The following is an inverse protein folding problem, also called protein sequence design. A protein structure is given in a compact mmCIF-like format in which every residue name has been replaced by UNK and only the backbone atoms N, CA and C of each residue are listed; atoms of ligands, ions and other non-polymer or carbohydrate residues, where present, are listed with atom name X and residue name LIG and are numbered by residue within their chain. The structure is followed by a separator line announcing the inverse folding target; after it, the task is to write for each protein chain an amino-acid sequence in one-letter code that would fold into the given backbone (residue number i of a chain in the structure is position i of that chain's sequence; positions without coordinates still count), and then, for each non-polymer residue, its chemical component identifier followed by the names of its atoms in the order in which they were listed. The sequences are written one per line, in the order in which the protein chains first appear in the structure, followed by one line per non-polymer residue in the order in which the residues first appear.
data_IF_465300749187
#
_entry.id   IF_465300749187
#
_cell.length_a   1.000
_cell.length_b   1.000
_cell.length_c   1.000
_cell.angle_alpha   90.00
_cell.angle_beta   90.00
_cell.angle_gamma   90.00
#
_symmetry.space_group_name_H-M   'P 1'
#
loop_
_entity.id
_entity.type
_entity.pdbx_description
1 polymer ?
#
# COMPACT_ATOMS: atom_id res chain seq x y z
N UNK A 1 -2.73 27.04 3.58
CA UNK A 1 -2.81 26.60 2.26
C UNK A 1 -1.70 25.35 1.51
N UNK A 2 -1.72 24.05 1.63
CA UNK A 2 -0.88 23.55 1.15
C UNK A 2 -1.03 23.48 -0.60
N UNK A 3 0.16 23.63 -1.39
CA UNK A 3 -0.08 23.72 -2.95
C UNK A 3 -0.09 22.78 -3.16
N UNK A 4 -1.38 22.54 -4.12
CA UNK A 4 -1.79 21.32 -4.43
C UNK A 4 -0.72 21.30 -5.75
N UNK A 5 0.02 20.22 -5.52
CA UNK A 5 1.26 19.81 -6.42
C UNK A 5 -0.22 18.67 -7.69
N UNK A 6 0.30 19.02 -9.65
CA UNK A 6 -0.58 18.28 -10.14
C UNK A 6 0.44 17.13 -10.10
N UNK A 7 -0.35 16.02 -11.01
CA UNK A 7 0.27 14.38 -10.88
C UNK A 7 1.39 15.29 -12.12
N UNK A 8 1.33 15.34 -12.72
CA UNK A 8 2.43 16.10 -14.05
C UNK A 8 3.38 16.77 -13.04
N UNK A 9 3.62 17.52 -12.86
CA UNK A 9 4.37 18.60 -11.20
C UNK A 9 5.15 17.28 -10.57
N UNK A 10 4.56 16.26 -10.16
CA UNK A 10 4.70 15.59 -8.99
C UNK A 10 6.02 14.59 -9.88
N UNK A 11 5.45 14.05 -10.57
CA UNK A 11 6.18 13.62 -11.75
C UNK A 11 7.44 13.92 -12.08
N UNK A 12 7.40 15.31 -12.60
CA UNK A 12 8.68 15.81 -13.18
C UNK A 12 9.96 16.14 -12.33
N UNK A 13 9.00 16.98 -10.71
CA UNK A 13 9.92 16.41 -9.84
C UNK A 13 11.08 15.33 -9.10
N UNK A 14 9.93 14.05 -9.33
CA UNK A 14 10.21 12.95 -8.70
C UNK A 14 10.80 12.35 -9.57
N UNK A 15 10.69 12.72 -11.59
CA UNK A 15 11.96 11.75 -12.27
C UNK A 15 13.39 12.22 -12.12
N UNK A 16 14.01 11.10 -11.64
CA UNK A 16 15.58 11.43 -12.20
C UNK A 16 16.13 11.79 -13.54
N UNK A 17 17.04 12.43 -13.72
CA UNK A 17 17.91 12.71 -14.97
C UNK A 17 18.82 11.81 -14.93
N UNK A 18 18.82 10.99 -16.63
CA UNK A 18 19.99 9.90 -16.62
C UNK A 18 21.91 10.41 -15.45
N UNK A 19 22.13 9.75 -14.65
CA UNK A 19 23.26 9.98 -14.25
C UNK A 19 24.44 9.31 -14.38
N UNK A 20 24.39 7.81 -15.43
CA UNK A 20 25.21 6.73 -15.05
C UNK A 20 25.69 6.85 -16.26
N UNK A 21 26.84 7.52 -16.37
CA UNK A 21 28.03 7.10 -17.85
C UNK A 21 28.68 6.07 -17.47
N UNK A 22 28.32 4.76 -17.12
CA UNK A 22 28.93 3.12 -17.25
C UNK A 22 28.24 2.97 -18.80
N UNK A 23 29.57 2.75 -19.54
CA UNK A 23 29.18 2.08 -21.01
C UNK A 23 28.97 0.60 -21.38
N UNK A 24 27.78 0.81 -22.19
CA UNK A 24 27.50 -0.81 -22.03
C UNK A 24 28.66 -2.09 -22.57
N UNK A 25 29.37 -1.34 -23.08
CA UNK A 25 30.78 -2.19 -23.56
C UNK A 25 31.31 -2.63 -22.64
N UNK A 26 31.59 -2.00 -21.31
CA UNK A 26 32.05 -2.41 -19.79
C UNK A 26 30.93 -3.28 -18.99
N UNK A 27 29.97 -3.22 -19.15
CA UNK A 27 29.83 -3.99 -19.00
C UNK A 27 29.51 -5.33 -18.57
N UNK A 28 29.31 -5.14 -20.41
CA UNK A 28 28.89 -6.41 -21.34
C UNK A 28 30.36 -7.38 -21.14
N UNK A 29 31.67 -6.84 -21.72
CA UNK A 29 33.12 -7.11 -21.36
C UNK A 29 33.16 -7.27 -19.54
N UNK A 30 32.76 -7.08 -18.08
CA UNK A 30 32.25 -7.53 -16.94
C UNK A 30 31.95 -8.94 -16.91
N UNK A 31 30.69 -9.05 -17.83
CA UNK A 31 29.73 -9.92 -18.00
C UNK A 31 30.66 -11.51 -18.28
N UNK A 32 31.19 -10.54 -19.44
CA UNK A 32 32.26 -11.88 -20.00
C UNK A 32 33.06 -12.79 -19.03
N UNK A 33 33.60 -11.80 -18.34
CA UNK A 33 34.93 -11.73 -17.76
C UNK A 33 34.53 -12.58 -16.33
N UNK A 34 33.69 -13.06 -15.84
CA UNK A 34 32.28 -13.53 -14.58
C UNK A 34 32.45 -14.86 -15.33
N UNK A 35 31.82 -14.54 -16.32
CA UNK A 35 31.18 -16.20 -16.73
C UNK A 35 32.41 -16.81 -17.39
N UNK A 36 33.78 -16.12 -17.35
CA UNK A 36 34.79 -17.03 -17.66
C UNK A 36 35.96 -17.38 -16.74
N UNK A 37 35.28 -16.89 -15.26
CA UNK A 37 36.41 -17.33 -14.43
C UNK A 37 36.20 -18.67 -13.64
N UNK A 38 36.76 -20.16 -13.84
CA UNK A 38 36.68 -20.80 -13.15
C UNK A 38 36.10 -20.96 -11.77
N UNK A 39 34.74 -21.44 -11.11
CA UNK A 39 33.92 -20.91 -10.21
C UNK A 39 35.18 -22.17 -8.96
N UNK A 40 35.89 -21.56 -7.57
CA UNK A 40 36.50 -22.15 -7.33
C UNK A 40 35.72 -21.75 -5.54
N UNK A 41 35.05 -22.51 -5.51
CA UNK A 41 33.34 -22.42 -3.98
C UNK A 41 32.89 -21.36 -4.01
N UNK A 42 31.53 -21.01 -3.99
CA UNK A 42 30.48 -20.04 -3.68
C UNK A 42 29.62 -19.96 -5.25
N UNK A 43 28.78 -20.74 -5.66
CA UNK A 43 28.05 -21.17 -6.78
C UNK A 43 26.97 -19.78 -6.64
N UNK A 44 26.11 -19.96 -5.63
CA UNK A 44 25.17 -18.53 -5.02
C UNK A 44 25.55 -17.52 -4.92
N UNK A 45 27.02 -16.88 -5.09
CA UNK A 45 27.03 -15.75 -4.96
C UNK A 45 27.65 -15.09 -6.36
N UNK A 46 28.48 -15.94 -6.72
CA UNK A 46 28.51 -16.15 -8.32
C UNK A 46 27.50 -15.81 -9.31
N UNK A 47 26.40 -16.77 -9.23
CA UNK A 47 24.85 -16.65 -9.48
C UNK A 47 24.41 -15.15 -9.34
N UNK A 48 24.54 -14.88 -8.37
CA UNK A 48 23.86 -13.61 -7.69
C UNK A 48 24.40 -12.17 -8.47
N UNK A 49 26.04 -12.44 -8.20
CA UNK A 49 26.81 -11.34 -8.82
C UNK A 49 26.60 -11.04 -10.64
N UNK A 50 26.66 -12.24 -11.53
CA UNK A 50 25.98 -12.18 -12.75
C UNK A 50 24.83 -11.95 -12.71
N UNK A 51 24.04 -12.14 -11.94
CA UNK A 51 22.37 -12.03 -11.67
C UNK A 51 21.83 -9.87 -11.41
N UNK A 52 23.00 -9.83 -10.66
CA UNK A 52 23.12 -8.11 -10.57
C UNK A 52 23.83 -7.33 -11.36
N UNK A 53 24.81 -7.77 -12.46
CA UNK A 53 25.17 -7.34 -13.62
C UNK A 53 24.30 -7.22 -14.49
N UNK A 54 23.86 -8.59 -14.87
CA UNK A 54 22.63 -8.31 -15.96
C UNK A 54 21.49 -7.68 -15.99
N UNK A 55 20.83 -7.44 -14.24
CA UNK A 55 20.18 -6.12 -14.11
C UNK A 55 20.76 -4.60 -13.99
N UNK A 56 21.84 -4.44 -13.80
CA UNK A 56 22.69 -3.26 -14.40
C UNK A 56 22.14 -3.03 -15.60
N UNK A 57 22.47 -3.88 -16.59
CA UNK A 57 22.71 -3.85 -18.22
C UNK A 57 21.34 -3.39 -18.69
N UNK A 58 20.57 -4.15 -18.09
CA UNK A 58 18.89 -4.22 -18.72
C UNK A 58 18.16 -2.55 -17.74
N UNK A 59 18.86 -2.56 -16.99
CA UNK A 59 18.14 -0.85 -16.61
C UNK A 59 19.09 0.01 -17.16
N UNK A 60 20.01 -0.08 -17.79
CA UNK A 60 20.96 1.08 -17.93
C UNK A 60 20.50 1.02 -20.15
N UNK A 61 20.01 -0.20 -20.06
CA UNK A 61 19.53 0.33 -21.33
C UNK A 61 17.79 0.34 -21.27
N UNK A 62 17.32 0.05 -20.30
CA UNK A 62 15.48 0.48 -20.13
C UNK A 62 15.65 1.86 -20.39
N UNK A 63 16.41 2.17 -18.86
CA UNK A 63 16.42 3.70 -18.69
C UNK A 63 16.60 4.82 -19.84
N UNK A 64 17.60 4.74 -21.01
CA UNK A 64 17.81 5.31 -22.21
C UNK A 64 16.25 5.70 -22.67
N UNK A 65 15.42 4.48 -22.86
CA UNK A 65 13.99 4.93 -22.98
C UNK A 65 12.96 5.60 -22.54
N UNK A 66 12.58 4.90 -21.18
CA UNK A 66 12.20 5.58 -20.05
C UNK A 66 12.85 5.90 -18.69
N UNK A 67 12.64 7.30 -18.26
CA UNK A 67 13.37 8.10 -17.11
C UNK A 67 13.09 7.05 -15.67
N UNK A 68 13.67 7.15 -14.74
CA UNK A 68 13.26 6.40 -13.39
C UNK A 68 12.82 7.65 -12.41
N UNK A 69 11.95 6.82 -12.34
CA UNK A 69 10.67 7.55 -11.11
C UNK A 69 11.51 7.02 -9.86
N UNK A 70 11.51 8.36 -9.04
CA UNK A 70 11.76 8.31 -7.63
C UNK A 70 11.00 7.30 -6.93
N UNK A 71 11.18 6.81 -5.79
CA UNK A 71 10.39 6.27 -4.62
C UNK A 71 9.41 7.80 -4.04
N UNK A 72 9.80 8.35 -3.99
CA UNK A 72 9.47 9.36 -3.43
C UNK A 72 7.92 10.04 -3.53
N UNK A 73 7.28 9.46 -4.76
CA UNK A 73 5.96 9.83 -4.98
C UNK A 73 5.47 9.18 -4.00
N UNK A 74 5.47 7.55 -3.62
CA UNK A 74 4.56 7.10 -2.88
C UNK A 74 5.04 7.69 -1.70
N UNK A 75 5.80 8.15 -1.06
CA UNK A 75 5.57 8.46 0.54
C UNK A 75 5.16 9.96 0.78
N UNK A 76 4.52 10.98 -0.70
CA UNK A 76 4.02 12.05 -0.42
C UNK A 76 2.12 11.89 0.37
N UNK A 77 2.23 12.70 1.23
CA UNK A 77 0.96 12.48 1.94
C UNK A 77 0.61 13.58 1.99
N UNK A 78 -1.07 13.32 2.08
CA UNK A 78 -2.44 14.24 2.40
C UNK A 78 -3.12 14.24 3.54
N UNK A 79 -3.55 15.08 3.88
CA UNK A 79 -4.53 15.34 5.20
C UNK A 79 -5.82 15.35 4.66
N UNK A 80 -6.62 14.27 5.24
CA UNK A 80 -7.87 13.35 4.49
C UNK A 80 -8.75 14.34 6.16
N UNK A 81 -9.88 15.26 5.74
CA UNK A 81 -10.53 15.35 7.29
C UNK A 81 -12.09 15.07 6.56
N UNK A 82 -12.65 13.82 7.12
CA UNK A 82 -13.60 13.66 7.26
C UNK A 82 -14.64 14.32 7.94
N UNK A 83 -15.93 15.40 7.50
CA UNK A 83 -17.09 15.85 8.64
C UNK A 83 -17.35 14.16 8.65
N UNK A 84 -18.01 14.36 9.55
CA UNK A 84 -19.50 13.30 10.63
C UNK A 84 -19.25 12.37 9.33
N UNK A 85 -18.88 11.21 9.44
CA UNK A 85 -19.48 9.79 9.43
C UNK A 85 -20.70 9.57 9.17
N UNK A 86 -21.21 9.33 8.38
CA UNK A 86 -22.79 8.59 8.03
C UNK A 86 -22.98 7.50 8.71
N UNK A 87 -24.40 7.81 9.64
CA UNK A 87 -24.67 6.10 10.54
C UNK A 87 -24.79 5.51 9.44
N UNK A 88 -25.07 5.06 8.34
CA UNK A 88 -25.03 3.62 7.65
C UNK A 88 -23.59 2.89 7.13
N UNK A 89 -22.63 3.54 7.10
CA UNK A 89 -21.62 3.25 7.07
C UNK A 89 -21.25 2.35 8.52
N UNK A 90 -21.64 2.99 9.30
CA UNK A 90 -22.04 2.50 11.07
C UNK A 90 -22.83 1.45 11.35
N UNK A 91 -23.40 0.71 10.29
CA UNK A 91 -24.37 -0.57 10.61
C UNK A 91 -23.76 -1.50 12.38
N UNK A 92 -22.44 -1.39 12.60
CA UNK A 92 -22.49 -1.55 13.75
C UNK A 92 -22.22 -0.64 15.58
N UNK A 93 -22.68 0.67 14.87
CA UNK A 93 -22.35 2.06 15.81
C UNK A 93 -23.51 2.25 15.67
N UNK A 94 -24.02 2.08 16.81
CA UNK A 94 -25.97 2.45 16.75
C UNK A 94 -26.16 3.25 19.11
N UNK A 95 -24.59 3.87 18.68
CA UNK A 95 -24.13 4.78 19.86
C UNK A 95 -24.30 6.26 19.88
N UNK A 96 -24.83 7.27 20.25
CA UNK A 96 -24.92 8.57 20.52
C UNK A 96 -23.07 9.25 20.25
N UNK A 97 -22.52 8.83 19.49
CA UNK A 97 -20.83 9.10 19.33
C UNK A 97 -20.49 9.54 18.12
N UNK A 98 -21.14 10.22 17.67
CA UNK A 98 -20.82 11.26 16.46
C UNK A 98 -20.12 11.94 16.68
N UNK A 99 -18.32 11.68 15.88
CA UNK A 99 -17.23 12.29 16.22
C UNK A 99 -17.60 12.89 14.26
N UNK A 100 -17.19 15.06 15.30
CA UNK A 100 -17.64 16.00 14.57
C UNK A 100 -16.56 15.81 13.54
N UNK A 101 -15.09 15.45 13.64
CA UNK A 101 -14.06 15.44 12.22
C UNK A 101 -13.17 13.97 12.55
N UNK A 102 -12.62 13.65 11.76
CA UNK A 102 -12.14 11.87 11.72
C UNK A 102 -10.88 12.78 10.30
N UNK A 103 -9.25 12.92 11.05
CA UNK A 103 -8.48 13.09 10.20
C UNK A 103 -7.12 11.75 9.91
N UNK A 104 -7.39 11.69 8.94
CA UNK A 104 -5.82 10.86 8.54
C UNK A 104 -5.09 10.72 7.22
N UNK A 105 -3.91 10.42 7.49
CA UNK A 105 -2.81 10.97 6.53
C UNK A 105 -2.55 10.11 6.12
N UNK A 106 -3.07 9.81 4.55
CA UNK A 106 -3.28 8.75 3.66
C UNK A 106 -1.83 9.58 1.67
N UNK A 107 -1.52 8.52 1.70
CA UNK A 107 -0.50 8.76 0.21
C UNK A 107 -1.16 9.53 -0.73
N UNK A 108 -0.87 10.68 -1.32
CA UNK A 108 -1.34 11.49 -2.23
C UNK A 108 -1.54 10.94 -3.31
N UNK A 109 -1.00 10.07 -4.04
CA UNK A 109 -1.29 8.80 -5.13
C UNK A 109 -1.38 7.41 -4.78
N UNK A 110 -2.36 7.28 -5.21
CA UNK A 110 -2.79 5.51 -5.36
C UNK A 110 -2.37 4.86 -6.13
N UNK A 111 -2.03 4.02 -6.24
CA UNK A 111 -0.93 2.74 -6.99
C UNK A 111 -1.49 1.05 -7.06
N UNK A 112 -1.51 0.55 -8.40
CA UNK A 112 -1.98 -0.59 -8.40
C UNK A 112 -1.62 -1.63 -9.56
N UNK A 113 -1.58 -2.68 -9.63
CA UNK A 113 -1.12 -3.80 -10.53
C UNK A 113 -2.33 -3.53 -11.42
N UNK A 114 -1.74 -3.60 -13.01
CA UNK A 114 -2.83 -3.29 -14.40
C UNK A 114 -3.59 -4.79 -14.25
N UNK A 115 -4.85 -4.73 -14.09
CA UNK A 115 -6.02 -5.33 -13.65
C UNK A 115 -6.45 -5.23 -12.64
N UNK A 116 -5.90 -4.87 -11.45
CA UNK A 116 -6.74 -4.68 -10.11
C UNK A 116 -7.87 -3.69 -10.59
N UNK A 117 -8.85 -3.91 -10.02
CA UNK A 117 -10.00 -3.15 -10.00
C UNK A 117 -10.15 -1.59 -8.68
N UNK A 118 -9.50 -2.36 -7.67
CA UNK A 118 -9.65 -1.67 -6.49
C UNK A 118 -8.57 -1.65 -5.70
N UNK A 119 -8.38 -0.06 -5.32
CA UNK A 119 -6.84 0.17 -4.49
C UNK A 119 -7.55 0.23 -2.89
N UNK A 120 -6.27 -0.47 -1.96
CA UNK A 120 -7.06 -0.59 -0.31
C UNK A 120 -5.43 0.59 0.44
N UNK A 121 -6.58 1.26 1.28
CA UNK A 121 -5.08 2.13 2.24
C UNK A 121 -5.77 1.69 3.25
N UNK A 122 -4.77 1.17 4.52
CA UNK A 122 -5.18 1.00 5.42
C UNK A 122 -4.11 2.09 6.51
N UNK A 123 -4.92 2.90 7.74
CA UNK A 123 -3.92 3.81 8.51
C UNK A 123 -5.27 3.85 9.80
N UNK A 124 -4.40 4.25 10.78
CA UNK A 124 -5.29 4.92 12.23
C UNK A 124 -5.86 6.29 11.66
N UNK A 125 -6.48 6.94 12.25
CA UNK A 125 -7.27 8.36 12.26
C UNK A 125 -7.43 8.57 13.93
N UNK A 126 -7.26 9.84 14.17
CA UNK A 126 -7.07 10.66 15.63
C UNK A 126 -9.11 10.82 15.15
N UNK A 127 -9.61 10.71 16.52
CA UNK A 127 -10.87 11.28 16.13
C UNK A 127 -11.26 11.90 17.68
N UNK A 128 -11.54 13.70 17.77
CA UNK A 128 -12.04 14.26 18.67
C UNK A 128 -13.69 14.52 18.67
N UNK A 129 -14.15 14.33 20.05
CA UNK A 129 -14.83 14.53 20.68
C UNK A 129 -14.93 15.45 21.92
N UNK A 130 -15.23 17.05 21.99
CA UNK A 130 -15.23 17.35 23.66
C UNK A 130 -13.98 17.30 24.53
N UNK A 131 -13.02 17.13 23.62
CA UNK A 131 -11.32 16.90 24.46
C UNK A 131 -10.85 15.89 24.50
N UNK A 132 -11.98 14.66 24.40
CA UNK A 132 -11.71 13.24 24.04
C UNK A 132 -10.83 12.78 22.96
N UNK A 133 -9.74 12.29 22.86
CA UNK A 133 -9.11 11.87 21.99
C UNK A 133 -9.31 10.60 21.73
N UNK A 134 -9.63 9.46 20.40
CA UNK A 134 -9.67 8.28 20.58
C UNK A 134 -8.70 7.76 18.97
N UNK A 135 -8.46 6.77 19.03
CA UNK A 135 -7.76 6.11 17.45
C UNK A 135 -8.91 5.33 17.25
N UNK A 136 -8.85 5.34 15.74
CA UNK A 136 -9.75 4.52 14.69
C UNK A 136 -8.81 4.24 13.51
N UNK A 137 -9.50 2.77 13.20
CA UNK A 137 -8.85 2.12 12.07
C UNK A 137 -9.79 2.47 11.47
N UNK A 138 -9.06 3.36 9.92
CA UNK A 138 -9.29 3.71 8.54
C UNK A 138 -9.34 3.17 7.79
N UNK A 139 -10.23 2.51 6.24
CA UNK A 139 -9.60 1.87 5.40
C UNK A 139 -10.17 2.68 4.57
N UNK A 140 -9.41 2.64 3.43
CA UNK A 140 -9.97 4.14 2.52
C UNK A 140 -9.70 2.78 0.85
N UNK A 141 -10.60 2.98 0.40
CA UNK A 141 -11.24 2.31 -1.39
C UNK A 141 -11.27 3.16 -2.20
N UNK A 142 -9.96 3.43 -3.31
CA UNK A 142 -10.71 3.80 -4.55
C UNK A 142 -11.07 2.91 -5.78
N UNK A 143 -11.15 3.58 -6.60
CA UNK A 143 -11.72 2.63 -8.03
C UNK A 143 -10.57 2.93 -8.83
N UNK A 144 -9.91 1.81 -9.24
CA UNK A 144 -9.34 1.77 -10.64
C UNK A 144 -9.20 2.44 -11.76
N UNK A 145 -8.67 3.57 -12.28
CA UNK A 145 -9.25 4.06 -13.49
C UNK A 145 -8.80 3.27 -14.30
N UNK A 146 -9.76 2.89 -15.65
CA UNK A 146 -9.39 2.11 -16.86
C UNK A 146 -8.30 2.54 -17.55
N UNK A 147 -7.00 2.23 -17.69
CA UNK A 147 -5.75 2.56 -18.90
C UNK A 147 -6.42 2.74 -19.82
N UNK A 148 -6.43 4.03 -20.24
CA UNK A 148 -6.85 4.47 -22.01
C UNK A 148 -6.41 3.83 -23.22
N UNK A 149 -6.42 3.50 -24.73
CA UNK A 149 -5.94 2.43 -25.57
C UNK A 149 -4.77 2.70 -25.57
N UNK A 150 -4.13 4.24 -25.65
CA UNK A 150 -2.69 5.10 -25.63
C UNK A 150 -1.90 4.37 -24.71
N UNK A 151 -2.34 4.37 -23.38
CA UNK A 151 -1.62 3.96 -22.02
C UNK A 151 -1.70 1.96 -22.67
N UNK A 152 -2.13 1.83 -22.85
CA UNK A 152 -2.24 0.12 -23.13
C UNK A 152 -1.24 -0.01 -24.25
N UNK A 153 -1.01 0.46 -25.21
CA UNK A 153 -0.52 0.22 -26.31
C UNK A 153 1.14 0.67 -26.11
N UNK A 154 1.32 1.72 -25.36
CA UNK A 154 2.34 2.04 -24.65
C UNK A 154 3.24 0.66 -23.62
N UNK A 155 2.30 0.52 -22.95
CA UNK A 155 2.77 -0.73 -21.85
C UNK A 155 3.06 -1.60 -23.28
N UNK A 156 2.49 -2.30 -24.08
CA UNK A 156 2.99 -3.32 -25.27
C UNK A 156 4.19 -2.83 -25.73
N UNK A 157 4.64 -1.36 -26.22
CA UNK A 157 5.83 -1.06 -26.14
C UNK A 157 6.84 -1.25 -25.53
N UNK A 158 6.06 -1.09 -24.37
CA UNK A 158 7.37 -1.02 -23.09
C UNK A 158 7.94 -2.49 -22.95
N UNK A 159 7.19 -3.47 -23.39
CA UNK A 159 7.24 -4.84 -22.75
C UNK A 159 8.09 -5.43 -24.38
N UNK A 160 7.69 -4.64 -25.33
CA UNK A 160 8.49 -5.28 -26.55
C UNK A 160 10.25 -4.73 -26.64
N UNK A 161 10.05 -3.82 -25.69
CA UNK A 161 11.17 -2.97 -26.03
C UNK A 161 12.50 -3.52 -24.94
N UNK A 162 11.71 -4.08 -23.72
CA UNK A 162 12.23 -5.05 -22.79
C UNK A 162 12.79 -6.87 -23.53
N UNK A 163 12.05 -6.64 -24.20
CA UNK A 163 12.33 -8.30 -25.19
C UNK A 163 13.24 -8.09 -26.20
N UNK A 164 13.23 -6.97 -26.50
CA UNK A 164 14.58 -6.63 -27.63
C UNK A 164 15.81 -6.35 -26.74
N UNK A 165 15.59 -5.85 -25.56
CA UNK A 165 17.21 -5.44 -24.56
C UNK A 165 17.27 -7.36 -24.22
N UNK A 166 16.64 -8.20 -23.72
CA UNK A 166 16.67 -9.51 -23.79
C UNK A 166 17.28 -10.32 -25.02
N UNK A 167 16.74 -10.07 -26.14
CA UNK A 167 17.17 -10.65 -27.66
C UNK A 167 19.01 -10.54 -26.98
N UNK A 168 19.31 -9.21 -27.57
CA UNK A 168 20.37 -8.84 -27.60
C UNK A 168 21.33 -9.78 -26.94
N UNK A 169 20.94 -9.64 -25.44
CA UNK A 169 21.72 -10.54 -24.39
C UNK A 169 21.68 -12.13 -24.88
N UNK A 170 20.64 -12.43 -25.74
CA UNK A 170 20.94 -13.85 -25.72
C UNK A 170 22.09 -13.96 -27.36
N UNK A 171 21.38 -13.40 -27.97
CA UNK A 171 22.53 -12.97 -29.31
C UNK A 171 24.12 -13.42 -28.53
N UNK A 172 24.58 -12.71 -27.74
CA UNK A 172 26.05 -13.17 -27.49
C UNK A 172 26.44 -13.96 -26.97
N UNK A 173 27.39 -14.90 -27.11
CA UNK A 173 27.45 -16.18 -26.90
C UNK A 173 27.85 -16.63 -25.76
N UNK A 174 28.50 -16.56 -24.71
CA UNK A 174 29.14 -16.58 -23.58
C UNK A 174 27.79 -16.33 -22.63
N UNK A 175 26.95 -15.33 -22.74
CA UNK A 175 25.86 -15.01 -21.81
C UNK A 175 24.49 -15.86 -22.02
N UNK A 176 24.55 -15.51 -24.06
CA UNK A 176 23.54 -15.71 -23.72
C UNK A 176 23.32 -17.47 -23.80
N UNK A 177 24.47 -18.32 -23.79
CA UNK A 177 24.79 -20.04 -23.09
C UNK A 177 24.30 -19.80 -21.56
N UNK A 178 24.58 -19.19 -20.88
CA UNK A 178 24.23 -19.06 -19.43
C UNK A 178 22.78 -18.69 -19.22
N UNK A 179 22.09 -17.54 -20.31
CA UNK A 179 20.86 -16.93 -20.34
C UNK A 179 19.90 -19.12 -20.37
N UNK A 180 20.64 -19.39 -21.29
CA UNK A 180 19.56 -19.85 -21.96
C UNK A 180 19.26 -21.82 -20.68
N UNK A 181 20.61 -21.80 -20.09
CA UNK A 181 20.41 -22.86 -19.11
C UNK A 181 20.18 -22.26 -17.58
N UNK A 182 20.39 -20.89 -17.52
CA UNK A 182 19.72 -20.59 -16.28
C UNK A 182 18.33 -20.39 -15.78
N UNK A 183 17.66 -19.99 -17.15
CA UNK A 183 16.29 -19.07 -17.07
C UNK A 183 16.04 -17.94 -15.95
N UNK A 184 16.72 -16.76 -15.81
CA UNK A 184 17.83 -16.37 -14.50
C UNK A 184 16.48 -15.39 -14.80
N UNK A 185 15.75 -14.67 -15.74
CA UNK A 185 14.90 -13.20 -15.98
C UNK A 185 13.72 -13.47 -16.27
N UNK A 186 13.13 -14.15 -15.79
CA UNK A 186 11.79 -14.44 -16.31
C UNK A 186 10.77 -13.56 -15.66
N UNK A 187 10.94 -12.17 -15.17
CA UNK A 187 10.60 -11.18 -14.99
C UNK A 187 10.10 -10.30 -15.82
N UNK A 188 8.91 -10.97 -16.16
CA UNK A 188 8.17 -10.00 -17.38
C UNK A 188 7.78 -8.94 -16.26
N UNK A 189 8.01 -7.46 -17.01
CA UNK A 189 8.12 -5.93 -16.71
C UNK A 189 6.48 -5.82 -16.05
N UNK A 190 6.14 -5.57 -14.47
CA UNK A 190 4.90 -5.34 -14.26
C UNK A 190 4.88 -3.94 -14.56
N UNK A 191 3.19 -3.65 -14.87
CA UNK A 191 2.80 -2.41 -15.03
C UNK A 191 1.87 -1.73 -14.01
N UNK A 192 1.99 -0.85 -13.56
CA UNK A 192 1.22 -0.09 -12.49
C UNK A 192 0.54 0.80 -13.04
N UNK A 193 -1.06 1.46 -12.41
CA UNK A 193 -0.82 2.26 -12.39
C UNK A 193 -1.07 3.23 -11.06
N UNK A 194 -0.58 4.33 -11.46
CA UNK A 194 -0.19 5.62 -10.86
C UNK A 194 -1.33 6.38 -11.20
N UNK A 195 -2.31 6.87 -9.93
CA UNK A 195 -3.18 8.20 -10.11
C UNK A 195 -3.85 8.91 -8.47
N UNK A 196 -4.23 10.33 -8.57
CA UNK A 196 -5.07 10.84 -7.80
C UNK A 196 -6.31 10.15 -7.54
N UNK A 197 -7.02 9.67 -6.77
CA UNK A 197 -8.39 9.52 -6.86
C UNK A 197 -9.05 10.72 -6.54
N UNK A 198 -10.08 10.96 -7.20
CA UNK A 198 -10.97 12.16 -7.13
C UNK A 198 -11.89 12.03 -5.30
N UNK A 199 -11.77 13.11 -4.93
CA UNK A 199 -12.87 12.93 -3.64
C UNK A 199 -14.09 11.80 -3.58
N UNK A 200 -15.15 11.53 -4.71
CA UNK A 200 -16.07 10.90 -5.10
C UNK A 200 -15.76 9.93 -5.49
N UNK A 201 -14.22 9.11 -5.85
CA UNK A 201 -14.28 7.85 -6.06
C UNK A 201 -13.70 7.10 -4.53
N UNK A 202 -13.49 8.00 -3.57
CA UNK A 202 -13.16 7.06 -2.35
C UNK A 202 -14.51 6.87 -1.78
N UNK A 203 -14.42 5.08 -1.26
CA UNK A 203 -15.22 5.20 -0.24
C UNK A 203 -14.60 4.84 1.25
N UNK A 204 -14.88 5.42 1.77
CA UNK A 204 -13.92 5.01 3.54
C UNK A 204 -14.57 4.37 4.68
N UNK A 205 -14.01 3.19 5.14
CA UNK A 205 -14.86 2.59 6.00
C UNK A 205 -13.80 3.25 6.96
N UNK A 206 -14.32 3.41 8.88
CA UNK A 206 -14.04 3.27 9.87
C UNK A 206 -14.40 2.62 11.13
N UNK A 207 -13.36 1.60 11.63
CA UNK A 207 -13.80 0.88 12.39
C UNK A 207 -12.85 1.24 13.47
N UNK A 208 -13.74 1.44 14.95
CA UNK A 208 -12.98 1.43 15.93
C UNK A 208 -12.01 0.05 15.60
N UNK A 209 -10.60 0.55 16.64
CA UNK A 209 -9.77 -0.69 17.14
C UNK A 209 -10.61 -1.66 17.79
N UNK A 210 -10.70 -2.84 17.48
CA UNK A 210 -11.03 -3.81 18.21
C UNK A 210 -10.48 -4.30 19.66
N UNK A 211 -11.37 -3.57 20.83
CA UNK A 211 -10.74 -3.95 21.72
C UNK A 211 -11.50 -4.80 22.96
N UNK A 212 -11.04 -5.56 23.13
CA UNK A 212 -11.42 -6.50 24.21
C UNK A 212 -11.08 -5.39 25.35
N UNK A 213 -11.93 -5.17 26.48
CA UNK A 213 -11.33 -5.09 27.58
C UNK A 213 -10.36 -5.50 28.58
N UNK A 214 -9.54 -5.28 29.32
CA UNK A 214 -8.51 -5.55 29.48
C UNK A 214 -8.62 -5.67 31.09
N UNK A 215 -8.40 -6.23 32.14
CA UNK A 215 -8.45 -6.10 33.50
C UNK A 215 -6.71 -5.29 33.26
N UNK A 216 -6.04 -5.03 34.14
CA UNK A 216 -5.16 -4.55 34.68
C UNK A 216 -4.51 -4.71 36.21
N UNK A 217 -3.88 -5.37 36.72
CA UNK A 217 -3.51 -4.78 38.30
C UNK A 217 -2.42 -4.26 38.20
N UNK A 218 -2.21 -3.32 39.25
CA UNK A 218 -1.17 -2.13 39.40
C UNK A 218 -0.78 -2.76 40.80
N UNK A 219 0.80 -3.07 40.80
CA UNK A 219 1.24 -3.32 42.31
C UNK A 219 3.13 -3.16 41.51
N UNK A 220 3.44 -2.63 42.59
CA UNK A 220 4.99 -2.13 42.91
C UNK A 220 5.38 -1.46 41.47
N UNK A 221 4.80 -0.67 41.17
CA UNK A 221 4.61 0.65 39.93
C UNK A 221 4.86 -0.37 38.73
N UNK A 222 4.60 -1.77 38.81
CA UNK A 222 4.43 -2.41 37.54
C UNK A 222 3.07 -2.85 37.23
N UNK A 223 2.85 -2.91 35.70
CA UNK A 223 1.39 -2.93 35.77
C UNK A 223 1.19 -4.35 34.93
N UNK A 224 0.44 -5.54 35.45
CA UNK A 224 0.16 -6.60 35.35
C UNK A 224 -1.01 -7.33 34.21
N UNK A 225 -0.80 -7.70 33.48
CA UNK A 225 -2.16 -7.79 32.48
C UNK A 225 -2.62 -9.06 33.06
N UNK A 226 -4.20 -9.08 33.83
CA UNK A 226 -5.04 -10.13 34.71
C UNK A 226 -5.47 -10.70 33.54
N UNK A 227 -6.62 -9.91 32.64
CA UNK A 227 -7.74 -10.29 31.99
C UNK A 227 -7.47 -9.81 30.78
N UNK A 228 -7.95 -10.50 29.62
CA UNK A 228 -8.90 -9.94 28.20
C UNK A 228 -9.85 -10.43 27.91
N UNK A 229 -11.04 -10.00 27.34
CA UNK A 229 -12.26 -10.76 26.96
C UNK A 229 -13.16 -9.93 25.81
N UNK A 230 -13.61 -10.84 25.22
CA UNK A 230 -14.59 -10.09 24.20
C UNK A 230 -15.70 -9.45 24.78
N UNK A 231 -16.66 -8.65 24.58
CA UNK A 231 -17.51 -8.33 24.72
C UNK A 231 -18.74 -8.80 23.95
N UNK A 232 -19.17 -10.22 24.00
CA UNK A 232 -20.41 -11.19 22.78
C UNK A 232 -21.72 -10.11 23.59
N UNK A 233 -22.07 -9.28 22.29
CA UNK A 233 -23.83 -9.24 22.44
C UNK A 233 -24.57 -8.39 23.37
N UNK A 234 -23.75 -7.18 23.98
CA UNK A 234 -24.17 -5.49 24.83
C UNK A 234 -25.17 -5.68 23.94
N UNK A 235 -26.76 -5.52 24.60
CA UNK A 235 -27.97 -5.42 24.35
C UNK A 235 -28.29 -4.05 23.78
N UNK A 236 -28.72 -3.55 23.29
CA UNK A 236 -29.28 -2.23 22.68
C UNK A 236 -29.80 -1.54 24.35
N UNK A 237 -29.33 -0.17 25.47
CA UNK A 237 -29.70 0.43 25.50
C UNK A 237 -31.10 0.36 26.34
N UNK A 238 -31.96 0.46 25.16
CA UNK A 238 -33.49 0.62 24.98
C UNK A 238 -33.91 -0.97 25.24
N UNK A 239 -33.08 -1.76 25.16
CA UNK A 239 -33.90 -3.26 25.51
C UNK A 239 -33.94 -3.26 26.55
N UNK A 240 -32.50 -2.90 27.83
CA UNK A 240 -32.22 -2.25 29.28
C UNK A 240 -33.13 -1.84 29.65
N UNK A 241 -33.76 -0.78 29.40
CA UNK A 241 -34.05 0.41 29.95
C UNK A 241 -35.68 -0.11 29.92
N UNK A 242 -36.33 -1.05 28.71
CA UNK A 242 -37.46 -1.49 28.76
C UNK A 242 -37.59 -2.76 29.59
N UNK A 243 -36.97 -3.64 29.94
CA UNK A 243 -36.63 -4.28 30.74
C UNK A 243 -36.63 -3.82 31.93
N UNK A 244 -36.01 -2.80 32.56
CA UNK A 244 -36.09 -2.01 33.92
C UNK A 244 -37.36 -1.54 33.95
N UNK A 245 -37.99 -0.50 32.93
CA UNK A 245 -39.14 0.21 32.95
C UNK A 245 -40.62 -0.66 33.13
N UNK A 246 -40.45 -2.19 32.52
CA UNK A 246 -41.81 -3.14 32.85
C UNK A 246 -41.19 -3.58 33.95
N UNK A 247 -40.38 -4.39 34.60
CA UNK A 247 -40.03 -4.26 36.08
C UNK A 247 -40.27 -3.79 37.40
N UNK A 248 -40.17 -2.17 36.98
CA UNK A 248 -40.94 -1.42 38.03
C UNK A 248 -42.11 -0.88 37.81
N UNK A 249 -43.07 -1.23 36.61
CA UNK A 249 -44.77 -1.45 36.62
C UNK A 249 -45.32 -2.70 36.93
N UNK A 250 -44.59 -3.78 37.42
CA UNK A 250 -45.07 -4.76 37.54
C UNK A 250 -44.84 -5.23 39.37
N UNK A 251 -44.46 -4.25 40.48
CA UNK A 251 -44.31 -4.66 41.65
C UNK A 251 -45.17 -3.75 42.61
N UNK A 252 -46.52 -2.61 42.00
CA UNK A 252 -47.06 -2.12 42.91
C UNK A 252 -48.23 -2.96 42.99
N UNK A 253 -48.81 -4.31 42.38
CA UNK A 253 -50.36 -4.55 42.44
C UNK A 253 -50.62 -6.27 43.03
N UNK A 254 -49.49 -5.78 44.26
CA UNK A 254 -49.96 -7.61 44.89
C UNK A 254 -49.82 -6.50 46.75
N UNK A 255 -50.72 -5.36 46.90
CA UNK A 255 -51.20 -5.66 48.09
C UNK A 255 -52.76 -5.62 48.35
N UNK A 256 -53.17 -6.50 48.16
CA UNK A 256 -54.57 -7.09 49.11
C UNK A 256 -54.85 -9.12 48.87
#
# INVERSE_FOLDING_TARGET
MTETLTLKEALAQHTRPQKNKISEEKILAGLEAVLATPWEYEVEEWHAGIQKMLGVYIKTQFTRHYPILSGSIRQLTTNLLIPELPATDLENYRTSDVYTNISTTCPLFAFAEMGTKTWTWGGSAKAIRGGYQRDINVTIHATVPKPPREALAASATATATLSTIYARLFEHRTIGSYLAKNHPLQETGRFHILWRPEPDDLRIEARPPDKDPALVMQFCNEGYLIATWDIPREKPYKALLSEFMEDSTNNDDRGD
#
